data_IF_013921735773
#
_entry.id   IF_013921735773
#
_cell.length_a   1.000
_cell.length_b   1.000
_cell.length_c   1.000
_cell.angle_alpha   90.00
_cell.angle_beta   90.00
_cell.angle_gamma   90.00
#
_symmetry.space_group_name_H-M   'P 1'
#
loop_
_entity.id
_entity.type
_entity.pdbx_description
1 polymer ?
#
# COMPACT_ATOMS: atom_id res chain seq x y z
N UNK A 1 -9.11 0.78 10.61
CA UNK A 1 -9.49 1.25 8.88
C UNK A 1 -8.84 0.78 8.16
N UNK A 2 -9.37 -0.36 7.01
CA UNK A 2 -7.72 -0.67 6.52
C UNK A 2 -7.92 0.49 5.04
N UNK A 3 -6.79 0.98 4.43
CA UNK A 3 -7.01 1.92 2.94
C UNK A 3 -7.01 0.67 1.63
N UNK A 4 -8.15 0.85 1.27
CA UNK A 4 -8.48 0.08 0.26
C UNK A 4 -8.55 1.12 -1.12
N UNK A 5 -8.52 0.55 -2.66
CA UNK A 5 -8.58 1.87 -3.68
C UNK A 5 -9.42 2.58 -3.42
N UNK A 6 -10.36 2.73 -2.95
CA UNK A 6 -11.63 3.37 -3.09
C UNK A 6 -11.93 4.77 -2.49
N UNK A 7 -11.53 4.93 -1.22
CA UNK A 7 -11.46 6.27 -0.35
C UNK A 7 -9.73 7.05 -0.60
N UNK A 8 -9.83 8.22 -0.65
CA UNK A 8 -8.68 9.19 -0.37
C UNK A 8 -8.25 8.94 0.81
N UNK A 9 -6.94 9.49 0.81
CA UNK A 9 -6.31 9.95 1.81
C UNK A 9 -7.03 10.67 3.30
N UNK A 10 -7.43 11.91 2.45
CA UNK A 10 -8.30 12.64 3.42
C UNK A 10 -9.99 12.00 3.92
N UNK A 11 -10.74 11.03 2.95
CA UNK A 11 -11.60 10.87 3.41
C UNK A 11 -10.87 10.23 4.49
N UNK A 12 -9.97 8.89 4.48
CA UNK A 12 -10.03 8.33 5.29
C UNK A 12 -9.51 8.66 7.07
N UNK A 13 -9.33 10.35 6.88
CA UNK A 13 -8.29 10.67 8.03
C UNK A 13 -9.96 11.61 8.50
N UNK A 14 -11.07 11.89 7.44
CA UNK A 14 -12.31 12.90 7.64
C UNK A 14 -13.09 11.52 9.09
N UNK A 15 -13.13 10.40 8.42
CA UNK A 15 -14.01 9.33 9.17
C UNK A 15 -13.41 9.27 10.37
N UNK A 16 -12.01 9.11 10.09
CA UNK A 16 -11.51 8.91 11.93
C UNK A 16 -12.16 10.04 12.59
N UNK A 17 -12.11 11.43 12.04
CA UNK A 17 -11.93 12.04 13.26
C UNK A 17 -13.91 12.58 13.46
N UNK A 18 -14.25 12.43 12.72
CA UNK A 18 -15.63 12.58 12.42
C UNK A 18 -16.32 11.05 13.34
N UNK A 19 -16.29 9.99 13.45
CA UNK A 19 -16.42 8.95 14.09
C UNK A 19 -16.19 9.58 15.75
N UNK A 20 -15.29 10.42 16.18
CA UNK A 20 -14.88 10.57 17.70
C UNK A 20 -14.15 9.31 18.54
N UNK A 21 -13.95 8.34 17.84
CA UNK A 21 -13.32 7.32 18.62
C UNK A 21 -11.89 7.00 18.76
N UNK A 22 -11.51 7.21 19.82
CA UNK A 22 -10.23 7.79 19.91
C UNK A 22 -9.42 6.07 19.48
N UNK A 23 -9.71 5.07 19.66
CA UNK A 23 -9.42 3.50 19.40
C UNK A 23 -9.02 3.15 18.16
N UNK A 24 -9.89 4.12 17.18
CA UNK A 24 -9.91 3.63 15.73
C UNK A 24 -8.37 4.67 15.03
N UNK A 25 -7.83 3.63 14.31
CA UNK A 25 -6.47 3.58 13.70
C UNK A 25 -6.88 3.44 11.99
N UNK A 26 -5.73 3.73 11.17
CA UNK A 26 -5.71 3.49 9.98
C UNK A 26 -4.67 2.66 9.57
N UNK A 27 -5.19 1.31 8.81
CA UNK A 27 -3.56 0.26 7.67
C UNK A 27 -3.56 1.30 6.90
N UNK A 28 -2.41 1.69 6.64
CA UNK A 28 -1.56 2.17 5.48
C UNK A 28 -1.07 1.02 4.20
N UNK A 29 -1.45 1.03 3.03
CA UNK A 29 -0.82 0.09 2.46
C UNK A 29 -0.36 0.68 1.07
N UNK A 30 0.60 0.36 0.68
CA UNK A 30 2.18 1.04 -0.30
C UNK A 30 1.64 1.21 -1.61
N UNK A 31 0.17 0.63 -2.31
CA UNK A 31 -0.20 0.96 -2.68
C UNK A 31 -1.60 1.34 -3.41
N UNK A 32 -2.72 0.97 -2.80
CA UNK A 32 -4.35 1.01 -2.50
C UNK A 32 -4.20 2.28 -3.01
N UNK A 33 -3.57 3.41 -2.63
CA UNK A 33 -3.87 4.55 -3.07
C UNK A 33 -4.03 5.48 -4.49
N UNK A 34 -3.21 4.35 -5.14
CA UNK A 34 -3.08 4.45 -6.72
C UNK A 34 -3.95 4.92 -7.10
N UNK A 35 -5.18 3.98 -6.98
CA UNK A 35 -6.35 3.57 -7.20
C UNK A 35 -7.23 4.81 -7.02
N UNK A 36 -7.23 5.48 -5.79
CA UNK A 36 -7.38 6.60 -5.66
C UNK A 36 -6.92 8.30 -5.58
N UNK A 37 -6.18 7.78 -7.06
CA UNK A 37 -5.55 9.19 -7.49
C UNK A 37 -4.53 9.91 -6.81
N UNK A 38 -4.01 9.01 -6.15
CA UNK A 38 -2.69 9.59 -4.84
C UNK A 38 -1.72 8.87 -4.94
N UNK A 39 -0.41 9.75 -5.02
CA UNK A 39 0.80 9.41 -4.74
C UNK A 39 1.07 8.92 -3.48
N UNK A 40 2.19 7.46 -3.38
CA UNK A 40 1.79 7.01 -2.06
C UNK A 40 2.69 7.96 -0.44
N UNK A 41 3.38 8.65 -1.17
CA UNK A 41 3.93 9.48 -0.18
C UNK A 41 3.19 10.84 0.50
N UNK A 42 2.60 11.34 -0.49
CA UNK A 42 1.48 11.77 -0.11
C UNK A 42 0.58 11.62 0.68
N UNK A 43 -0.12 10.62 0.50
CA UNK A 43 -0.91 9.90 1.27
C UNK A 43 -0.71 9.54 2.87
N UNK A 44 0.37 8.61 2.71
CA UNK A 44 1.29 8.77 3.83
C UNK A 44 1.50 9.55 4.81
N UNK A 45 1.61 10.92 4.01
CA UNK A 45 2.14 12.28 5.13
C UNK A 45 0.64 12.33 5.76
N UNK A 46 -0.59 12.46 4.67
CA UNK A 46 -2.24 12.64 5.39
C UNK A 46 -2.51 11.76 6.39
N UNK A 47 -2.34 10.79 6.20
CA UNK A 47 -2.57 9.72 6.76
C UNK A 47 -1.55 9.68 8.12
N UNK A 48 -0.62 9.73 8.77
CA UNK A 48 0.79 9.59 9.07
C UNK A 48 0.28 10.18 11.04
N UNK A 49 -0.56 10.92 11.17
CA UNK A 49 -0.98 10.82 12.30
C UNK A 49 -1.88 9.70 12.97
N UNK A 50 -2.35 9.14 12.30
CA UNK A 50 -3.51 7.61 12.50
C UNK A 50 -3.05 6.16 12.00
N UNK A 51 -1.82 6.08 11.66
CA UNK A 51 -1.64 4.79 10.78
C UNK A 51 -0.92 3.97 12.10
N UNK A 52 -1.26 2.66 12.84
CA UNK A 52 -0.77 1.82 13.57
C UNK A 52 -0.11 0.69 12.79
N UNK A 53 -0.98 0.48 11.34
CA UNK A 53 -0.73 -1.64 10.85
C UNK A 53 -0.30 -0.63 9.11
N UNK A 54 0.64 -1.21 8.77
CA UNK A 54 1.22 -1.26 7.14
C UNK A 54 1.06 -2.42 6.43
N UNK A 55 0.26 -2.56 5.77
CA UNK A 55 0.40 -3.48 4.40
C UNK A 55 1.83 -2.92 3.54
N UNK A 56 2.21 -3.88 2.93
CA UNK A 56 3.54 -3.48 1.95
C UNK A 56 3.54 -4.94 0.90
N UNK A 57 3.43 -4.18 0.02
CA UNK A 57 3.59 -4.49 -1.40
C UNK A 57 4.01 -3.76 -2.75
N UNK A 58 4.54 -4.06 -3.81
CA UNK A 58 5.15 -3.58 -4.62
C UNK A 58 3.82 -3.59 -5.75
N UNK A 59 3.95 -2.46 -6.65
CA UNK A 59 2.85 -2.17 -7.81
C UNK A 59 3.76 -1.52 -8.89
N UNK A 60 3.33 -2.05 -10.13
CA UNK A 60 3.29 -0.72 -11.40
C UNK A 60 2.21 -0.11 -11.67
N UNK A 61 2.64 1.45 -12.01
CA UNK A 61 1.30 2.26 -11.87
C UNK A 61 0.49 2.12 -13.80
N UNK A 62 -0.57 2.04 -13.75
CA UNK A 62 -1.11 1.94 -14.90
C UNK A 62 -1.94 2.89 -15.08
N UNK A 63 -1.46 4.05 -16.08
CA UNK A 63 -2.20 4.89 -16.30
C UNK A 63 -3.54 4.29 -17.51
N UNK A 64 -5.02 5.18 -17.00
CA UNK A 64 -5.97 5.22 -17.70
C UNK A 64 -6.55 6.39 -17.87
N UNK A 65 -7.93 6.19 -18.52
CA UNK A 65 -8.51 7.67 -19.18
C UNK A 65 -9.24 8.11 -17.55
N UNK A 66 -8.29 9.28 -17.24
CA UNK A 66 -8.92 10.09 -16.55
C UNK A 66 -8.62 9.95 -14.77
N UNK A 67 -7.55 9.16 -14.59
CA UNK A 67 -6.92 7.81 -13.39
C UNK A 67 -6.11 7.23 -13.44
N UNK A 68 -5.52 6.71 -12.44
CA UNK A 68 -4.41 5.57 -12.14
C UNK A 68 -5.07 4.04 -11.60
N UNK A 69 -4.52 3.42 -12.32
CA UNK A 69 -5.14 1.84 -11.53
C UNK A 69 -3.55 0.97 -11.16
N UNK A 70 -3.34 0.20 -10.66
CA UNK A 70 -1.91 -0.09 -10.21
C UNK A 70 -2.18 -2.04 -10.60
N UNK A 71 -0.84 -2.39 -11.05
CA UNK A 71 -1.01 -3.89 -11.34
C UNK A 71 -0.23 -4.36 -10.15
N UNK A 72 0.10 -5.24 -9.49
CA UNK A 72 0.67 -5.65 -8.45
C UNK A 72 2.01 -6.68 -8.58
N UNK A 73 3.28 -6.97 -8.49
CA UNK A 73 4.14 -6.93 -8.77
C UNK A 73 5.30 -7.64 -7.58
N UNK A 74 5.98 -8.59 -8.09
CA UNK A 74 7.43 -9.09 -7.03
C UNK A 74 8.04 -7.61 -6.52
N UNK A 75 8.22 -7.96 -4.97
CA UNK A 75 8.47 -6.42 -4.49
C UNK A 75 10.54 -6.31 -4.85
N UNK A 76 10.25 -5.06 -5.51
CA UNK A 76 11.71 -4.32 -6.03
C UNK A 76 11.44 -4.32 -7.54
N UNK A 77 10.29 -4.69 -7.82
CA UNK A 77 10.28 -5.05 -9.96
C UNK A 77 9.07 -3.66 -9.76
N UNK A 78 8.50 -2.98 -9.31
CA UNK A 78 7.38 -2.10 -9.18
C UNK A 78 8.29 -0.96 -8.93
N UNK A 79 7.04 0.61 -8.74
CA UNK A 79 7.29 1.98 -8.93
C UNK A 79 7.30 2.41 -7.39
N UNK A 80 6.92 1.52 -6.48
CA UNK A 80 6.75 1.94 -5.10
C UNK A 80 7.83 2.70 -4.18
N UNK A 81 8.09 3.66 -3.67
CA UNK A 81 9.07 4.49 -3.55
C UNK A 81 9.23 3.66 -1.86
N UNK A 82 9.70 1.93 -1.63
CA UNK A 82 10.19 1.43 -0.51
C UNK A 82 10.78 1.95 0.39
N UNK A 83 12.12 2.47 0.16
CA UNK A 83 12.99 2.76 1.11
C UNK A 83 12.33 4.28 1.55
N UNK A 84 11.45 5.41 1.04
CA UNK A 84 11.20 6.54 1.62
C UNK A 84 9.78 6.14 2.46
N UNK A 85 8.63 5.39 1.97
CA UNK A 85 7.72 4.65 2.42
C UNK A 85 8.06 4.28 4.29
N UNK A 86 9.41 3.32 4.02
CA UNK A 86 9.38 2.71 5.16
C UNK A 86 9.99 3.47 6.23
N UNK A 87 11.45 3.88 5.60
CA UNK A 87 11.77 5.18 6.62
C UNK A 87 10.66 6.30 7.29
N UNK A 88 9.98 6.86 6.69
CA UNK A 88 8.66 8.00 7.08
C UNK A 88 8.08 7.21 8.16
N UNK A 89 7.72 5.84 7.80
CA UNK A 89 6.56 4.88 8.86
C UNK A 89 7.40 4.61 10.03
N UNK A 90 8.77 4.52 9.90
CA UNK A 90 9.32 3.89 11.21
C UNK A 90 9.67 5.01 12.35
N UNK A 91 9.98 6.11 11.47
CA UNK A 91 9.94 7.24 12.15
C UNK A 91 8.52 8.05 12.64
N UNK A 92 7.60 7.18 12.32
CA UNK A 92 6.31 8.00 13.58
C UNK A 92 6.19 7.49 14.38
N UNK A 93 6.14 8.13 15.77
CA UNK A 93 5.82 8.32 16.88
C UNK A 93 7.34 8.93 17.58
N UNK A 94 6.96 9.72 18.48
CA UNK A 94 7.81 9.91 19.52
C UNK A 94 8.19 8.96 20.50
N UNK A 95 8.44 8.67 21.73
CA UNK A 95 9.30 7.81 22.25
C UNK A 95 9.11 6.19 22.19
N UNK A 96 7.76 6.17 21.94
CA UNK A 96 7.11 4.55 21.31
C UNK A 96 7.40 4.66 19.29
N UNK A 97 7.58 3.68 18.68
CA UNK A 97 6.68 3.23 17.55
C UNK A 97 5.64 3.49 17.44
N UNK A 98 4.94 4.42 16.75
CA UNK A 98 3.28 4.23 16.57
C UNK A 98 3.02 3.23 15.59
N UNK A 99 3.93 2.77 14.61
CA UNK A 99 3.35 1.20 13.81
C UNK A 99 3.59 0.33 14.46
N UNK A 100 2.23 -0.40 15.19
CA UNK A 100 2.27 -1.98 15.83
C UNK A 100 2.86 -2.62 14.62
N UNK A 101 2.06 -3.15 13.48
CA UNK A 101 2.64 -4.04 12.73
C UNK A 101 2.58 -3.29 11.77
N UNK A 102 3.20 -4.60 10.85
CA UNK A 102 4.18 -4.74 9.20
C UNK A 102 3.34 -6.08 8.58
N UNK A 103 2.40 -6.14 7.89
CA UNK A 103 2.21 -7.41 6.97
C UNK A 103 2.86 -6.92 5.42
N UNK A 104 3.47 -8.47 5.19
CA UNK A 104 3.79 -8.56 3.49
C UNK A 104 2.63 -8.90 2.96
N UNK A 105 2.20 -8.22 2.09
CA UNK A 105 1.37 -8.60 0.97
C UNK A 105 1.95 -9.21 -0.64
N UNK A 106 2.17 -9.98 -1.10
CA UNK A 106 2.14 -10.22 -2.03
C UNK A 106 1.21 -11.01 -3.05
N UNK A 107 0.46 -9.77 -4.02
CA UNK A 107 -0.36 -10.00 -4.92
C UNK A 107 0.12 -10.13 -6.49
N UNK A 108 1.09 -10.83 -6.41
CA UNK A 108 1.88 -10.63 -7.89
C UNK A 108 0.50 -11.15 -9.12
N UNK A 109 0.60 -10.15 -9.71
CA UNK A 109 -0.59 -9.99 -11.08
C UNK A 109 -1.93 -9.60 -11.08
N UNK A 110 -2.25 -9.11 -9.70
CA UNK A 110 -3.54 -8.71 -9.04
C UNK A 110 -2.98 -7.22 -9.84
N UNK A 111 -4.23 -6.98 -10.51
CA UNK A 111 -5.10 -5.47 -11.39
C UNK A 111 -5.59 -4.81 -10.50
N UNK A 112 -5.84 -3.70 -10.15
CA UNK A 112 -6.91 -2.79 -9.70
C UNK A 112 -6.73 -1.49 -10.69
N UNK A 113 -8.04 -1.54 -11.25
CA UNK A 113 -8.02 -0.43 -11.98
C UNK A 113 -8.47 0.92 -11.12
N UNK A 114 -8.55 2.28 -11.78
CA UNK A 114 -8.65 3.68 -11.16
C UNK A 114 -10.22 3.17 -10.54
N UNK A 115 -10.32 3.99 -9.30
CA UNK A 115 -11.36 4.20 -9.03
C UNK A 115 -12.13 5.86 -9.28
N UNK A 116 -10.96 6.67 -8.44
CA UNK A 116 -11.02 8.10 -8.71
C UNK A 116 -10.50 8.63 -9.41
N UNK A 117 -10.66 9.85 -10.06
CA UNK A 117 -10.67 9.88 -11.49
C UNK A 117 -10.30 11.54 -11.24
N UNK A 118 -9.45 12.71 -11.72
CA UNK A 118 -8.91 13.97 -11.44
C UNK A 118 -9.60 15.10 -11.30
N UNK A 119 -10.98 14.43 -11.89
CA UNK A 119 -12.23 15.79 -11.77
C UNK A 119 -13.33 15.37 -10.67
N UNK A 120 -12.93 14.50 -10.08
CA UNK A 120 -14.18 13.49 -8.86
C UNK A 120 -13.46 14.69 -7.72
N UNK A 121 -14.53 15.27 -6.81
CA UNK A 121 -13.86 15.89 -5.86
C UNK A 121 -14.26 14.59 -4.55
N UNK A 122 -14.71 15.36 -3.51
CA UNK A 122 -14.17 14.57 -2.12
C UNK A 122 -15.66 13.67 -2.45
N UNK A 123 -15.76 12.45 -1.93
CA UNK A 123 -17.06 11.72 -1.36
C UNK A 123 -17.88 11.73 -2.61
N UNK A 124 -17.31 11.48 -4.20
CA UNK A 124 -17.95 10.86 -5.23
C UNK A 124 -19.07 9.64 -4.55
N UNK A 125 -20.44 9.71 -5.37
CA UNK A 125 -20.52 8.56 -5.84
C UNK A 125 -19.88 7.75 -6.52
N UNK A 126 -19.70 6.59 -5.84
CA UNK A 126 -18.81 5.48 -6.90
C UNK A 126 -19.77 4.35 -7.35
N UNK A 127 -20.30 4.45 -9.15
CA UNK A 127 -21.23 3.49 -9.07
C UNK A 127 -20.64 2.40 -8.91
N UNK A 128 -21.53 0.92 -8.71
CA UNK A 128 -21.05 -0.19 -8.77
C UNK A 128 -20.33 -0.96 -10.09
N UNK A 129 -19.49 -1.31 -10.36
CA UNK A 129 -18.70 -1.81 -11.16
C UNK A 129 -18.63 -3.60 -11.34
N UNK A 130 -19.99 -3.82 -12.17
CA UNK A 130 -19.69 -5.68 -12.22
C UNK A 130 -18.24 -5.92 -12.56
N UNK A 131 -17.73 -6.52 -11.93
CA UNK A 131 -16.57 -7.58 -12.13
C UNK A 131 -16.83 -8.50 -13.22
N UNK A 132 -15.84 -8.72 -14.25
CA UNK A 132 -16.12 -9.70 -15.31
C UNK A 132 -15.47 -10.96 -13.90
N UNK A 133 -16.66 -12.55 -14.33
CA UNK A 133 -15.65 -13.24 -13.36
C UNK A 133 -14.83 -14.13 -14.25
N UNK A 134 -14.05 -14.04 -13.61
CA UNK A 134 -12.77 -14.88 -14.22
C UNK A 134 -13.85 -16.53 -13.92
N UNK A 135 -13.15 -17.16 -14.89
CA UNK A 135 -13.15 -18.60 -14.74
C UNK A 135 -12.44 -19.05 -13.58
N UNK A 136 -12.53 -20.22 -12.49
CA UNK A 136 -11.47 -20.83 -11.52
C UNK A 136 -10.25 -21.67 -12.79
N UNK A 137 -9.02 -21.45 -12.20
CA UNK A 137 -7.82 -21.77 -13.04
C UNK A 137 -8.10 -23.63 -13.11
N UNK A 138 -7.80 -24.29 -13.91
CA UNK A 138 -7.11 -25.62 -13.90
C UNK A 138 -6.35 -26.20 -12.64
N UNK A 139 -6.69 -27.46 -12.32
CA UNK A 139 -5.86 -27.49 -11.11
C UNK A 139 -4.27 -27.59 -10.86
N UNK A 140 -3.84 -27.98 -12.06
CA UNK A 140 -2.49 -28.13 -12.17
C UNK A 140 -2.06 -26.53 -12.31
N UNK A 141 -2.84 -25.85 -13.21
CA UNK A 141 -2.55 -24.10 -13.12
C UNK A 141 -2.26 -24.06 -11.76
N UNK A 142 -3.65 -24.18 -11.19
CA UNK A 142 -3.88 -23.59 -9.30
C UNK A 142 -2.80 -23.96 -8.39
N UNK A 143 -2.40 -24.90 -8.74
CA UNK A 143 -0.86 -25.65 -7.97
C UNK A 143 0.52 -24.91 -8.30
N UNK A 144 0.20 -24.91 -9.90
CA UNK A 144 1.75 -23.75 -10.21
C UNK A 144 1.94 -22.35 -9.31
N UNK A 145 0.45 -21.63 -9.51
CA UNK A 145 0.27 -20.59 -8.94
C UNK A 145 1.29 -20.80 -7.53
N UNK A 146 0.56 -21.21 -6.38
CA UNK A 146 0.89 -21.36 -5.27
C UNK A 146 2.05 -21.62 -4.67
N UNK A 147 2.64 -22.47 -5.77
CA UNK A 147 4.17 -22.62 -5.64
C UNK A 147 4.93 -21.35 -5.99
N UNK A 148 4.62 -20.74 -6.81
CA UNK A 148 5.07 -19.27 -7.30
C UNK A 148 5.00 -18.34 -5.98
N UNK A 149 3.50 -18.40 -5.98
CA UNK A 149 3.45 -17.48 -4.54
C UNK A 149 3.91 -17.19 -3.34
N UNK A 150 4.31 -18.74 -3.06
CA UNK A 150 5.48 -19.07 -1.94
C UNK A 150 6.42 -18.76 -2.60
N UNK A 151 7.51 -18.48 -3.42
CA UNK A 151 8.39 -18.09 -3.55
C UNK A 151 8.60 -16.84 -3.98
N UNK A 152 7.65 -15.91 -4.29
CA UNK A 152 7.74 -14.77 -4.71
C UNK A 152 7.19 -13.85 -3.04
N UNK A 153 6.59 -14.80 -2.32
CA UNK A 153 6.59 -13.90 -0.37
C UNK A 153 7.85 -14.39 -0.01
N UNK A 154 8.63 -14.86 0.03
CA UNK A 154 9.87 -15.69 0.43
C UNK A 154 11.13 -14.58 -0.68
N UNK A 155 10.73 -14.18 -1.38
CA UNK A 155 11.70 -12.86 -2.28
C UNK A 155 11.22 -11.48 -1.94
N UNK A 156 10.01 -11.39 -1.10
CA UNK A 156 9.55 -10.25 -0.69
C UNK A 156 10.54 -9.98 1.03
N UNK A 157 10.00 -10.84 1.35
CA UNK A 157 11.01 -11.15 2.76
C UNK A 157 12.33 -10.49 2.57
N UNK A 158 12.85 -11.58 1.75
CA UNK A 158 14.64 -10.79 1.55
C UNK A 158 14.48 -9.31 0.72
N UNK A 159 13.86 -8.91 -0.05
CA UNK A 159 13.91 -7.87 0.00
C UNK A 159 13.62 -6.58 0.77
N UNK A 160 12.68 -6.77 1.53
CA UNK A 160 12.47 -5.95 2.46
C UNK A 160 13.37 -5.91 3.42
N UNK A 161 14.31 -6.90 3.69
CA UNK A 161 15.10 -7.01 4.98
C UNK A 161 16.16 -6.52 4.15
N UNK A 162 16.26 -6.44 2.61
CA UNK A 162 17.81 -5.82 2.54
C UNK A 162 17.62 -4.39 2.48
N UNK A 163 16.45 -3.76 2.51
CA UNK A 163 15.93 -2.13 2.82
C UNK A 163 15.48 -1.82 3.53
N UNK A 164 15.36 -2.38 4.60
CA UNK A 164 15.84 -2.22 5.95
C UNK A 164 17.35 -2.13 6.71
N UNK A 165 18.18 -2.88 6.20
CA UNK A 165 19.26 -2.57 6.20
C UNK A 165 20.08 -1.66 5.69
N UNK A 166 19.38 -1.08 4.42
CA UNK A 166 19.98 -0.14 4.19
C UNK A 166 19.72 1.16 4.73
N UNK A 167 18.34 1.43 5.00
CA UNK A 167 18.17 2.50 5.95
C UNK A 167 18.89 2.39 6.92
N UNK A 168 18.97 1.17 7.96
CA UNK A 168 19.91 1.14 9.03
C UNK A 168 21.14 2.07 8.89
N UNK A 169 21.88 1.33 7.64
CA UNK A 169 23.01 2.07 7.35
C UNK A 169 23.35 3.21 7.02
N UNK A 170 22.09 3.70 6.47
CA UNK A 170 22.17 5.18 6.47
C UNK A 170 22.20 6.18 7.65
N UNK A 171 21.12 5.35 8.88
CA UNK A 171 20.72 6.13 10.35
C UNK A 171 22.28 6.46 10.89
N UNK A 172 23.00 5.07 10.48
CA UNK A 172 24.23 4.64 11.34
C UNK A 172 24.98 6.09 11.04
N UNK A 173 25.64 5.69 9.34
CA UNK A 173 26.42 7.34 9.01
C UNK A 173 25.65 8.40 10.07
N UNK A 174 24.69 9.03 9.86
CA UNK A 174 24.14 10.00 9.92
C UNK A 174 24.59 10.41 11.53
N UNK A 175 24.38 9.29 12.49
CA UNK A 175 24.86 9.36 14.16
C UNK A 175 26.47 9.85 14.04
N UNK A 176 27.64 9.23 13.05
CA UNK A 176 28.50 9.07 13.37
C UNK A 176 29.33 10.12 12.50
N UNK A 177 28.57 11.05 11.72
CA UNK A 177 29.19 12.61 11.31
C UNK A 177 28.22 13.66 11.95
#
# INVERSE_FOLDING_TARGET
>A
IGQHEDLTSHELVSLIKESGMESLSLLFDFANMINANERPLDALKTMSPHITQVHIKDALIVQEEGGLGHKACISGQGEMPFQALLTDLICLGDEQPQVMAYGLEEEVDYYAPAFRFEHEGDNPWIPYRQMSETPLPEASVLEARLLKEKEDAVNQIKYVRCVLQQIKKEAEHLLTN
#
